data_IF_653389481722
#
_entry.id   IF_653389481722
#
_cell.length_a   1.000
_cell.length_b   1.000
_cell.length_c   1.000
_cell.angle_alpha   90.00
_cell.angle_beta   90.00
_cell.angle_gamma   90.00
#
_symmetry.space_group_name_H-M   'P 1'
#
loop_
_entity.id
_entity.type
_entity.pdbx_description
1 polymer ?
#
# COMPACT_ATOMS: atom_id res chain seq x y z
N UNK A 1 -2.81 28.05 19.27
CA UNK A 1 -3.29 26.63 18.40
C UNK A 1 -4.28 27.03 18.00
N UNK A 2 -5.01 27.56 17.64
CA UNK A 2 -6.19 27.43 16.56
C UNK A 2 -5.53 27.61 15.39
N UNK A 3 -5.01 28.98 15.45
CA UNK A 3 -4.24 29.20 13.66
C UNK A 3 -3.50 28.35 13.15
N UNK A 4 -2.73 27.85 13.93
CA UNK A 4 -1.55 26.80 13.55
C UNK A 4 -1.71 25.87 13.34
N UNK A 5 -3.13 25.53 13.62
CA UNK A 5 -4.24 23.99 13.11
C UNK A 5 -4.96 24.50 11.27
N UNK A 6 -4.87 25.60 11.78
CA UNK A 6 -5.46 26.31 10.37
C UNK A 6 -4.63 26.26 9.81
N UNK A 7 -3.45 26.86 9.62
CA UNK A 7 -2.41 27.01 8.50
C UNK A 7 -1.81 26.02 8.29
N UNK A 8 -1.94 25.07 9.32
CA UNK A 8 -0.83 23.51 8.62
C UNK A 8 -2.24 22.50 8.08
N UNK A 9 -3.28 22.45 8.62
CA UNK A 9 -4.12 21.14 8.29
C UNK A 9 -5.53 22.17 7.85
N UNK A 10 -5.51 22.98 7.84
CA UNK A 10 -6.40 23.59 7.05
C UNK A 10 -8.22 23.19 8.19
N UNK A 11 -7.89 23.17 9.52
CA UNK A 11 -8.99 22.69 10.27
C UNK A 11 -9.49 23.84 10.85
N UNK A 12 -10.60 24.44 10.29
CA UNK A 12 -11.55 25.63 11.01
C UNK A 12 -12.57 24.56 11.98
N UNK A 13 -12.88 25.64 13.36
CA UNK A 13 -13.50 24.38 14.39
C UNK A 13 -14.93 25.28 14.33
N UNK A 14 -15.15 26.11 13.34
CA UNK A 14 -16.75 26.03 13.17
C UNK A 14 -17.01 25.25 12.46
N UNK A 15 -16.48 24.44 11.44
CA UNK A 15 -16.49 23.51 10.72
C UNK A 15 -16.37 22.05 10.95
N UNK A 16 -15.16 21.86 11.88
CA UNK A 16 -14.85 20.75 12.03
C UNK A 16 -14.96 20.39 13.54
N UNK A 17 -14.70 19.26 14.12
CA UNK A 17 -15.06 18.55 15.38
C UNK A 17 -13.91 17.75 15.71
N UNK A 18 -12.81 18.19 16.46
CA UNK A 18 -11.48 17.85 16.94
C UNK A 18 -11.70 16.26 16.95
N UNK A 19 -13.03 15.47 18.11
CA UNK A 19 -13.55 14.19 18.27
C UNK A 19 -13.68 13.69 16.73
N UNK A 20 -14.31 14.37 16.10
CA UNK A 20 -14.65 13.20 14.78
C UNK A 20 -13.61 13.38 13.96
N UNK A 21 -12.36 14.22 13.56
CA UNK A 21 -11.63 14.02 12.69
C UNK A 21 -10.35 13.23 13.49
N UNK A 22 -10.54 13.18 15.00
CA UNK A 22 -9.21 11.87 15.22
C UNK A 22 -9.95 10.60 15.29
N UNK A 23 -11.46 10.19 15.32
CA UNK A 23 -11.98 9.16 15.00
C UNK A 23 -11.86 8.52 13.16
N UNK A 24 -12.39 9.91 12.92
CA UNK A 24 -12.00 9.81 11.07
C UNK A 24 -10.55 9.01 11.36
N UNK A 25 -9.60 9.80 11.62
CA UNK A 25 -8.11 9.38 11.50
C UNK A 25 -7.57 7.50 12.05
N UNK A 26 -8.41 7.61 12.72
CA UNK A 26 -7.88 6.35 13.91
C UNK A 26 -8.68 5.41 13.13
N UNK A 27 -9.83 5.45 12.69
CA UNK A 27 -10.72 4.30 11.50
C UNK A 27 -10.03 4.42 10.30
N UNK A 28 -9.40 5.53 9.80
CA UNK A 28 -8.45 5.16 8.50
C UNK A 28 -7.39 4.47 8.73
N UNK A 29 -6.45 4.85 9.99
CA UNK A 29 -5.13 3.93 10.04
C UNK A 29 -5.55 2.67 10.49
N UNK A 30 -6.67 2.15 11.19
CA UNK A 30 -7.08 1.03 11.58
C UNK A 30 -7.73 0.07 10.04
N UNK A 31 -7.94 0.82 9.71
CA UNK A 31 -8.37 -0.10 7.91
C UNK A 31 -6.75 -0.18 7.23
N UNK A 32 -5.88 0.63 7.32
CA UNK A 32 -4.68 0.30 6.88
C UNK A 32 -4.18 -0.36 7.40
N UNK A 33 -3.86 -0.86 8.59
CA UNK A 33 -2.68 -1.16 9.80
C UNK A 33 -2.06 -2.34 8.99
N UNK A 34 -3.00 -3.25 8.16
CA UNK A 34 -2.93 -4.51 7.89
C UNK A 34 -1.02 -4.82 6.85
N UNK A 35 -1.37 -3.19 6.41
CA UNK A 35 0.20 -2.83 5.48
C UNK A 35 1.38 -2.87 6.05
N UNK A 36 1.64 -2.76 7.05
CA UNK A 36 2.69 -2.96 8.12
C UNK A 36 3.17 -4.40 8.19
N UNK A 37 2.09 -5.49 7.97
CA UNK A 37 2.37 -6.90 8.36
C UNK A 37 2.88 -7.35 6.82
N UNK A 38 2.15 -6.86 5.96
CA UNK A 38 1.75 -7.96 4.29
C UNK A 38 2.88 -6.84 3.50
N UNK A 39 3.15 -5.80 3.57
CA UNK A 39 3.96 -4.85 2.85
C UNK A 39 5.88 -5.89 3.31
N UNK A 40 6.48 -6.10 4.42
CA UNK A 40 7.35 -6.66 5.06
C UNK A 40 7.71 -7.94 4.73
N UNK A 41 6.68 -8.92 4.81
CA UNK A 41 6.31 -10.45 4.40
C UNK A 41 6.83 -10.35 2.89
N UNK A 42 5.53 -9.73 1.96
CA UNK A 42 5.96 -9.49 0.80
C UNK A 42 7.74 -9.23 0.55
N UNK A 43 8.38 -8.23 0.88
CA UNK A 43 9.48 -7.99 0.32
C UNK A 43 10.78 -8.88 1.53
N UNK A 44 10.03 -9.45 2.23
CA UNK A 44 11.17 -10.79 2.52
C UNK A 44 11.47 -11.44 1.89
N UNK A 45 10.40 -12.19 1.02
CA UNK A 45 10.48 -13.25 -0.17
C UNK A 45 11.82 -12.74 -1.09
N UNK A 46 11.93 -11.35 -1.65
CA UNK A 46 13.64 -10.91 -2.49
C UNK A 46 14.47 -10.86 -1.25
N UNK A 47 14.59 -11.57 0.05
CA UNK A 47 15.54 -11.26 0.58
C UNK A 47 15.85 -9.89 1.01
N UNK A 48 14.90 -8.84 1.42
CA UNK A 48 15.10 -8.07 2.19
C UNK A 48 14.72 -8.15 3.64
N UNK A 49 15.23 -7.89 4.77
CA UNK A 49 15.16 -7.52 5.98
C UNK A 49 13.80 -7.76 6.04
N UNK A 50 12.93 -8.43 7.22
CA UNK A 50 11.36 -7.99 7.24
C UNK A 50 11.72 -7.46 8.23
N UNK A 51 12.11 -6.79 9.47
CA UNK A 51 12.23 -5.71 10.63
C UNK A 51 12.61 -4.56 9.60
N UNK A 52 13.40 -4.31 8.90
CA UNK A 52 14.22 -2.83 8.27
C UNK A 52 12.84 -2.44 7.84
N UNK A 53 12.24 -3.84 6.29
CA UNK A 53 11.20 -3.40 5.39
C UNK A 53 9.73 -2.97 6.48
N UNK A 54 9.34 -3.68 7.53
CA UNK A 54 8.53 -2.74 8.60
C UNK A 54 8.75 -1.03 8.71
N UNK A 55 10.02 -1.27 9.58
CA UNK A 55 10.08 0.27 9.86
C UNK A 55 10.56 1.36 8.53
N UNK A 56 10.77 0.47 7.28
CA UNK A 56 10.98 1.38 6.04
C UNK A 56 9.32 2.01 5.41
N UNK A 57 8.34 0.50 5.74
CA UNK A 57 6.73 1.02 5.65
C UNK A 57 6.11 1.90 6.55
N UNK A 58 6.67 1.84 7.91
CA UNK A 58 5.82 2.70 8.61
C UNK A 58 6.41 3.90 8.46
N UNK A 59 7.77 4.43 8.36
CA UNK A 59 8.20 5.51 7.99
C UNK A 59 7.76 5.88 6.71
N UNK A 60 7.95 5.78 5.67
CA UNK A 60 6.94 5.80 4.28
C UNK A 60 5.95 6.22 4.59
N UNK A 61 4.95 5.56 5.44
CA UNK A 61 3.00 6.07 5.75
C UNK A 61 3.56 7.34 6.30
N UNK A 62 3.79 7.68 7.98
CA UNK A 62 4.17 8.51 8.45
C UNK A 62 4.58 9.99 7.30
N UNK A 63 5.51 9.95 6.43
CA UNK A 63 5.90 10.97 5.54
C UNK A 63 5.26 11.42 4.64
N UNK A 64 4.52 10.30 3.90
CA UNK A 64 3.28 10.92 2.94
C UNK A 64 1.96 10.89 3.67
N UNK A 65 1.44 10.61 4.33
CA UNK A 65 0.49 11.24 5.25
C UNK A 65 0.46 12.43 5.26
N UNK A 66 2.02 12.60 6.36
CA UNK A 66 1.71 14.38 6.57
C UNK A 66 2.09 14.85 5.60
N UNK A 67 2.84 14.58 4.45
CA UNK A 67 3.33 15.42 3.18
C UNK A 67 1.81 15.88 2.84
N UNK A 68 0.50 14.82 2.68
CA UNK A 68 -0.81 15.22 2.22
C UNK A 68 -1.51 16.17 2.55
N UNK A 69 -1.41 15.83 4.06
CA UNK A 69 -2.27 16.48 5.17
C UNK A 69 -1.48 17.83 5.62
N UNK A 70 -0.57 18.16 5.07
CA UNK A 70 0.16 20.11 5.49
C UNK A 70 0.12 20.34 3.96
N UNK A 71 0.53 19.80 3.32
CA UNK A 71 0.64 20.16 1.81
C UNK A 71 -0.44 20.54 1.10
N UNK A 72 -1.00 19.00 0.93
CA UNK A 72 -2.45 19.12 -0.04
C UNK A 72 -3.58 19.65 0.99
N UNK A 73 -3.84 19.52 2.07
CA UNK A 73 -4.53 19.68 3.45
C UNK A 73 -5.49 18.95 3.21
N UNK A 74 -4.93 17.60 2.78
CA UNK A 74 -6.36 16.40 2.57
C UNK A 74 -6.41 15.81 3.70
N UNK A 75 -7.41 15.33 4.42
CA UNK A 75 -7.23 13.88 5.09
C UNK A 75 -7.36 12.81 4.53
N UNK A 76 -6.02 12.27 4.01
CA UNK A 76 -5.91 10.81 3.21
C UNK A 76 -4.82 10.63 3.65
N UNK A 77 -4.88 8.89 4.54
CA UNK A 77 -3.59 8.54 5.03
C UNK A 77 -3.14 7.59 3.34
N UNK A 78 -1.27 8.19 3.23
CA UNK A 78 -0.46 7.56 2.52
C UNK A 78 0.09 6.41 2.85
N UNK A 79 0.03 5.08 2.12
CA UNK A 79 1.24 3.83 2.69
C UNK A 79 1.16 3.13 1.29
N UNK A 80 2.41 2.64 1.15
CA UNK A 80 3.19 1.39 -0.13
C UNK A 80 1.42 1.20 -1.10
N UNK A 81 1.84 1.50 -2.25
CA UNK A 81 0.70 0.81 -3.13
C UNK A 81 1.08 -1.07 -2.87
N UNK A 82 -0.08 -1.46 -3.16
CA UNK A 82 0.55 -3.20 -2.80
C UNK A 82 0.61 -3.91 -4.55
N UNK A 83 0.10 -3.21 -5.53
CA UNK A 83 0.18 -3.40 -7.03
C UNK A 83 1.78 -3.56 -7.23
N UNK A 84 2.57 -1.82 -7.36
CA UNK A 84 3.62 -1.81 -7.48
C UNK A 84 4.49 -2.43 -6.58
N UNK A 85 3.64 -2.64 -5.33
CA UNK A 85 5.06 -3.47 -4.57
C UNK A 85 5.06 -4.63 -4.88
N UNK A 86 4.46 -5.75 -5.09
CA UNK A 86 3.91 -6.61 -6.07
C UNK A 86 4.28 -7.07 -7.17
N UNK A 87 4.83 -6.06 -8.11
CA UNK A 87 5.40 -5.84 -9.58
C UNK A 87 6.89 -6.05 -9.11
N UNK A 88 7.14 -5.27 -8.10
CA UNK A 88 8.50 -5.61 -7.63
C UNK A 88 9.22 -6.60 -7.18
N UNK A 89 8.77 -7.58 -6.59
CA UNK A 89 8.51 -8.54 -5.54
C UNK A 89 9.10 -9.52 -7.18
N UNK A 90 7.36 -9.69 -6.93
CA UNK A 90 6.97 -10.83 -8.23
C UNK A 90 8.08 -11.09 -9.33
N UNK A 91 7.61 -9.95 -9.56
CA UNK A 91 8.44 -9.87 -11.23
C UNK A 91 9.48 -9.65 -11.76
N UNK A 92 10.25 -8.16 -11.25
CA UNK A 92 11.49 -7.57 -11.10
C UNK A 92 12.27 -8.39 -10.49
N UNK A 93 12.17 -9.10 -8.86
CA UNK A 93 13.26 -9.86 -8.59
C UNK A 93 13.12 -11.65 -8.70
N UNK A 94 11.90 -12.02 -8.33
CA UNK A 94 11.80 -13.24 -8.79
C UNK A 94 11.59 -13.85 -10.18
N UNK A 95 10.80 -13.52 -11.26
CA UNK A 95 10.62 -13.67 -12.31
C UNK A 95 12.04 -12.77 -13.09
N UNK A 96 12.46 -12.43 -13.30
CA UNK A 96 13.41 -11.72 -13.97
C UNK A 96 14.87 -12.10 -13.65
N UNK A 97 14.72 -11.90 -12.12
CA UNK A 97 16.10 -12.70 -11.39
C UNK A 97 17.06 -11.29 -10.92
N UNK A 98 16.50 -10.09 -10.80
CA UNK A 98 17.40 -9.11 -10.48
C UNK A 98 17.08 -9.00 -8.87
N UNK A 99 18.20 -8.36 -8.50
CA UNK A 99 18.34 -8.31 -6.94
C UNK A 99 17.60 -7.06 -6.61
N UNK A 100 16.91 -7.01 -5.20
CA UNK A 100 15.81 -5.52 -4.64
C UNK A 100 16.40 -4.85 -4.75
N UNK A 101 17.96 -4.56 -4.97
CA UNK A 101 18.61 -2.99 -4.89
C UNK A 101 18.41 -2.64 -6.36
N UNK A 102 18.84 -3.44 -7.39
CA UNK A 102 18.41 -3.44 -8.63
C UNK A 102 16.99 -2.59 -8.86
N UNK A 103 15.83 -3.03 -8.04
CA UNK A 103 14.80 -3.01 -8.13
C UNK A 103 14.32 -1.72 -7.41
N UNK A 104 14.69 -1.44 -6.43
CA UNK A 104 15.02 0.26 -5.62
C UNK A 104 15.46 0.80 -6.03
N UNK A 105 16.40 0.77 -6.88
CA UNK A 105 16.89 1.87 -7.92
C UNK A 105 16.23 2.22 -8.55
N UNK A 106 15.00 1.40 -9.40
CA UNK A 106 14.30 1.60 -10.11
C UNK A 106 13.01 2.55 -9.82
N UNK A 107 12.44 2.11 -8.68
CA UNK A 107 11.85 3.49 -7.44
C UNK A 107 11.98 4.03 -7.20
N UNK A 108 12.99 4.14 -7.16
CA UNK A 108 13.48 5.89 -7.03
C UNK A 108 13.98 6.66 -7.93
N UNK A 109 14.31 5.97 -9.47
CA UNK A 109 14.72 6.91 -10.71
C UNK A 109 12.77 7.17 -11.33
N UNK A 110 11.63 6.01 -11.16
CA UNK A 110 10.12 6.17 -11.22
C UNK A 110 9.94 7.53 -10.48
N UNK A 111 10.29 7.38 -9.22
CA UNK A 111 9.48 8.44 -7.94
C UNK A 111 10.25 10.32 -8.61
N UNK A 112 11.45 10.19 -8.57
CA UNK A 112 11.94 11.37 -9.13
C UNK A 112 11.27 12.08 -10.33
N UNK A 113 10.97 11.08 -11.67
CA UNK A 113 10.25 11.30 -13.07
C UNK A 113 9.00 11.33 -12.76
N UNK A 114 8.04 11.00 -11.63
CA UNK A 114 6.56 10.57 -11.19
C UNK A 114 6.89 12.40 -10.52
N UNK A 115 7.94 12.89 -9.80
CA UNK A 115 7.90 14.05 -9.67
C UNK A 115 7.84 15.19 -10.63
N UNK A 116 8.41 15.04 -11.59
CA UNK A 116 8.94 15.98 -12.36
C UNK A 116 7.86 15.69 -13.50
N UNK A 117 7.09 14.72 -13.50
CA UNK A 117 5.69 15.15 -14.80
C UNK A 117 4.25 15.61 -14.04
N UNK A 118 4.59 15.50 -12.64
CA UNK A 118 3.50 16.10 -11.66
C UNK A 118 3.62 17.90 -11.85
N UNK A 119 4.88 18.07 -11.78
CA UNK A 119 5.14 19.69 -12.05
C UNK A 119 4.55 19.93 -13.22
N UNK A 120 4.51 19.07 -14.36
CA UNK A 120 4.68 19.74 -15.98
C UNK A 120 3.26 19.34 -16.64
N UNK A 121 2.16 19.29 -15.29
CA UNK A 121 0.64 18.86 -15.86
C UNK A 121 0.83 17.93 -17.08
N UNK A 122 1.57 17.03 -17.49
CA UNK A 122 1.62 16.31 -18.66
C UNK A 122 0.63 14.97 -18.05
N UNK A 123 0.61 14.60 -16.55
CA UNK A 123 -0.29 13.60 -15.95
C UNK A 123 -1.73 14.17 -16.21
N UNK A 124 -2.22 15.29 -16.34
CA UNK A 124 -3.65 15.58 -16.37
C UNK A 124 -3.53 14.89 -17.70
N UNK A 125 -3.11 15.48 -18.46
CA UNK A 125 -3.56 14.76 -20.38
C UNK A 125 -3.30 13.47 -19.89
N UNK A 126 -2.36 12.42 -19.42
CA UNK A 126 -2.36 11.23 -18.93
C UNK A 126 -3.51 10.45 -19.18
N UNK A 127 -4.23 11.51 -17.54
CA UNK A 127 -5.24 10.45 -16.89
C UNK A 127 -6.67 11.10 -17.79
N UNK A 128 -6.57 11.87 -18.73
CA UNK A 128 -7.68 12.16 -19.34
C UNK A 128 -7.58 11.29 -20.84
N UNK A 129 -6.49 10.82 -21.24
CA UNK A 129 -5.88 9.85 -22.64
C UNK A 129 -6.42 8.61 -21.80
N UNK A 130 -6.53 8.23 -20.64
CA UNK A 130 -7.22 6.79 -20.32
C UNK A 130 -8.63 6.49 -20.14
N UNK A 131 -9.18 5.73 -21.01
CA UNK A 131 -10.55 5.12 -20.82
C UNK A 131 -11.11 4.53 -19.55
N UNK A 132 -12.18 4.78 -19.13
CA UNK A 132 -12.59 4.71 -17.93
C UNK A 132 -12.92 3.41 -17.80
N UNK A 133 -13.32 2.28 -18.67
CA UNK A 133 -13.39 1.12 -18.63
C UNK A 133 -11.86 0.65 -18.10
N UNK A 134 -10.80 1.44 -18.55
CA UNK A 134 -9.43 0.43 -18.38
C UNK A 134 -9.16 0.97 -16.71
N UNK A 135 -9.41 2.26 -16.13
CA UNK A 135 -8.95 2.70 -14.64
C UNK A 135 -9.95 1.51 -14.34
N UNK A 136 -11.10 1.44 -14.25
CA UNK A 136 -11.77 0.39 -13.52
C UNK A 136 -11.32 -0.92 -13.88
N UNK A 137 -10.98 -1.53 -14.94
CA UNK A 137 -10.11 -3.07 -15.10
C UNK A 137 -9.09 -3.23 -14.22
N UNK A 138 -8.41 -1.56 -14.28
CA UNK A 138 -6.98 -1.88 -12.75
C UNK A 138 -7.27 -2.22 -11.52
N UNK A 139 -8.02 -1.30 -11.52
CA UNK A 139 -8.73 -1.81 -9.79
C UNK A 139 -9.29 -3.49 -9.68
N UNK A 140 -10.12 -3.73 -10.59
CA UNK A 140 -10.53 -4.98 -10.44
C UNK A 140 -9.64 -6.05 -10.44
N UNK A 141 -8.60 -5.94 -11.22
CA UNK A 141 -7.47 -6.38 -11.46
C UNK A 141 -6.33 -6.63 -10.38
N UNK A 142 -6.18 -5.64 -9.56
CA UNK A 142 -5.24 -4.98 -8.37
C UNK A 142 -5.86 -6.44 -7.00
N UNK A 143 -7.26 -5.84 -7.15
CA UNK A 143 -7.92 -6.50 -6.32
C UNK A 143 -8.34 -8.14 -6.33
N UNK A 144 -7.86 -8.73 -7.25
CA UNK A 144 -7.90 -9.80 -7.61
C UNK A 144 -6.91 -10.52 -7.42
N UNK A 145 -6.13 -9.90 -7.68
CA UNK A 145 -4.15 -10.31 -7.65
C UNK A 145 -4.11 -10.25 -5.94
N UNK A 146 -4.62 -9.42 -4.86
CA UNK A 146 -4.16 -9.42 -3.90
C UNK A 146 -4.70 -10.52 -3.06
N UNK A 147 -5.86 -10.27 -3.47
CA UNK A 147 -6.99 -11.72 -3.11
C UNK A 147 -6.25 -13.11 -3.29
N UNK A 148 -5.66 -13.17 -4.63
CA UNK A 148 -4.81 -14.72 -5.05
C UNK A 148 -3.14 -14.48 -4.19
N UNK A 149 -2.71 -13.71 -3.76
CA UNK A 149 -1.50 -13.24 -3.09
C UNK A 149 -1.95 -13.69 -1.75
N UNK A 150 -3.27 -12.72 -0.95
CA UNK A 150 -3.54 -14.07 0.19
C UNK A 150 -4.28 -15.23 0.48
N UNK A 151 -5.08 -15.76 -0.64
CA UNK A 151 -4.85 -17.40 -0.62
C UNK A 151 -4.09 -17.73 -0.42
N UNK A 152 -2.92 -17.58 -1.54
CA UNK A 152 -1.16 -18.35 -1.15
C UNK A 152 -1.19 -18.23 -0.60
N UNK A 153 -0.51 -17.49 0.08
CA UNK A 153 -0.13 -16.74 1.58
C UNK A 153 -0.53 -17.84 2.57
N UNK A 154 -1.82 -17.88 2.99
CA UNK A 154 -2.61 -18.87 3.42
C UNK A 154 -2.56 -19.94 3.44
N UNK A 155 -2.18 -20.85 2.49
CA UNK A 155 -2.28 -22.24 1.90
C UNK A 155 -3.50 -22.76 1.62
N UNK A 156 -4.89 -21.95 1.13
CA UNK A 156 -5.90 -21.61 0.65
C UNK A 156 -5.30 -22.78 -0.83
N UNK A 157 -5.25 -21.70 -1.86
CA UNK A 157 -4.51 -22.16 -3.19
C UNK A 157 -2.76 -22.52 -3.03
N UNK A 158 -2.56 -23.56 -3.06
CA UNK A 158 -1.38 -24.32 -3.40
C UNK A 158 -0.71 -24.77 -4.81
N UNK A 159 0.74 -24.64 -4.76
CA UNK A 159 0.90 -24.96 -6.40
C UNK A 159 0.40 -26.65 -6.52
N UNK A 160 0.24 -27.10 -7.77
CA UNK A 160 -0.07 -28.27 -8.38
C UNK A 160 0.08 -28.44 -9.46
N UNK A 161 1.01 -29.70 -9.94
CA UNK A 161 2.14 -29.80 -10.70
C UNK A 161 1.19 -30.18 -11.95
N UNK A 162 -0.09 -30.38 -12.17
CA UNK A 162 -1.19 -31.22 -12.70
C UNK A 162 -1.85 -29.65 -13.33
N UNK A 163 -2.32 -29.09 -12.56
CA UNK A 163 -3.05 -27.71 -13.07
C UNK A 163 -2.56 -26.52 -13.09
N UNK A 164 -1.52 -26.34 -12.40
CA UNK A 164 -0.63 -25.06 -11.74
C UNK A 164 -0.96 -24.59 -10.22
N UNK A 165 -2.20 -24.84 -10.33
CA UNK A 165 -2.82 -24.23 -9.14
C UNK A 165 -3.60 -25.45 -8.29
N UNK A 166 -3.65 -25.75 -7.14
CA UNK A 166 -4.58 -26.82 -6.50
C UNK A 166 -4.95 -26.09 -5.17
N UNK A 167 -5.99 -26.44 -4.50
CA UNK A 167 -6.60 -26.64 -3.33
C UNK A 167 -6.09 -27.06 -2.55
N UNK A 168 -5.33 -26.24 -1.49
CA UNK A 168 -4.92 -26.95 -0.12
C UNK A 168 -5.80 -27.27 1.13
N UNK A 169 -5.37 -27.60 1.89
CA UNK A 169 -5.61 -28.55 3.29
C UNK A 169 -6.72 -26.90 3.58
N UNK A 170 -8.18 -26.90 3.82
CA UNK A 170 -9.08 -26.11 3.83
C UNK A 170 -9.76 -26.17 5.14
N UNK A 171 -9.38 -27.78 5.76
CA UNK A 171 -9.93 -28.39 6.65
C UNK A 171 -8.96 -28.14 7.93
N UNK A 172 -7.78 -27.82 8.16
CA UNK A 172 -6.69 -27.61 9.13
C UNK A 172 -5.78 -26.43 9.16
N UNK A 173 -5.50 -25.97 9.48
CA UNK A 173 -4.01 -25.25 10.03
C UNK A 173 -4.41 -23.24 9.39
N UNK A 174 -3.55 -22.91 8.56
CA UNK A 174 -3.76 -22.15 8.19
C UNK A 174 -4.64 -21.25 7.39
N UNK A 175 -5.18 -22.60 6.72
CA UNK A 175 -6.36 -22.41 5.48
C UNK A 175 -7.88 -22.16 6.16
N UNK A 176 -7.48 -22.91 7.15
CA UNK A 176 -9.00 -23.38 7.91
C UNK A 176 -9.42 -21.95 8.48
N UNK A 177 -8.36 -21.15 9.05
CA UNK A 177 -8.42 -20.01 9.79
C UNK A 177 -8.37 -18.81 8.94
N UNK A 178 -7.89 -18.75 7.86
CA UNK A 178 -8.19 -17.69 6.69
C UNK A 178 -9.58 -17.68 6.23
N UNK A 179 -10.11 -18.57 6.14
CA UNK A 179 -11.66 -19.15 5.25
C UNK A 179 -12.44 -18.39 6.16
N UNK A 180 -12.65 -18.54 7.87
CA UNK A 180 -13.39 -18.25 8.94
C UNK A 180 -13.06 -16.67 8.90
N UNK A 181 -11.49 -16.41 8.70
CA UNK A 181 -11.42 -14.79 8.90
C UNK A 181 -12.04 -13.73 7.88
N UNK A 182 -11.76 -14.67 6.35
CA UNK A 182 -12.54 -14.07 5.60
C UNK A 182 -14.28 -14.01 5.79
N UNK A 183 -14.68 -14.95 6.33
CA UNK A 183 -16.46 -14.70 6.55
C UNK A 183 -16.86 -14.18 7.55
N UNK A 184 -15.65 -14.01 8.65
CA UNK A 184 -16.36 -12.86 9.52
C UNK A 184 -16.21 -11.59 9.09
N UNK A 185 -14.82 -11.33 8.31
CA UNK A 185 -14.45 -10.16 7.74
C UNK A 185 -15.55 -9.88 6.71
N UNK A 186 -16.43 -10.43 5.99
CA UNK A 186 -17.40 -10.85 5.17
C UNK A 186 -18.55 -10.12 5.80
N UNK A 187 -19.23 -10.76 6.50
CA UNK A 187 -20.01 -10.46 7.33
C UNK A 187 -20.25 -9.04 8.52
N UNK A 188 -18.93 -8.57 8.77
CA UNK A 188 -19.20 -7.55 9.12
C UNK A 188 -19.33 -6.80 8.70
N UNK A 189 -18.28 -6.53 7.35
CA UNK A 189 -18.34 -5.61 5.96
C UNK A 189 -20.12 -5.22 5.41
N UNK A 190 -20.59 -6.36 5.37
CA UNK A 190 -21.85 -6.38 4.58
C UNK A 190 -22.82 -5.77 5.67
N UNK A 191 -22.58 -6.00 6.91
CA UNK A 191 -23.37 -5.39 7.99
C UNK A 191 -23.07 -3.96 8.27
N UNK A 192 -21.68 -3.15 7.59
CA UNK A 192 -21.27 -1.62 7.67
C UNK A 192 -21.03 -1.52 8.48
N UNK A 193 -20.29 -2.53 9.62
CA UNK A 193 -19.86 -2.03 10.85
C UNK A 193 -18.24 -1.40 10.55
N UNK A 194 -18.26 0.08 11.21
CA UNK A 194 -16.82 0.73 11.35
C UNK A 194 -15.74 0.26 11.88
N UNK A 195 -14.65 -0.26 11.03
CA UNK A 195 -13.51 -0.82 11.07
C UNK A 195 -13.49 -2.72 10.91
N UNK A 196 -14.51 -3.09 10.23
CA UNK A 196 -14.75 -4.18 9.72
C UNK A 196 -13.23 -5.31 9.73
N UNK A 197 -12.85 -4.57 8.51
CA UNK A 197 -11.02 -5.12 8.38
C UNK A 197 -10.81 -5.69 9.56
N UNK A 198 -10.59 -4.55 10.68
CA UNK A 198 -9.36 -4.70 11.55
C UNK A 198 -10.23 -5.43 12.24
N UNK A 199 -11.69 -5.32 12.81
CA UNK A 199 -11.94 -6.11 13.62
C UNK A 199 -11.77 -7.74 13.12
N UNK A 200 -11.94 -8.11 11.91
CA UNK A 200 -12.08 -9.42 11.29
C UNK A 200 -10.35 -9.85 11.45
N UNK A 201 -9.21 -9.22 11.38
CA UNK A 201 -8.07 -9.45 11.72
C UNK A 201 -8.05 -9.87 13.21
N UNK A 202 -8.37 -8.97 14.08
CA UNK A 202 -8.00 -9.06 15.53
C UNK A 202 -9.33 -10.56 15.88
N UNK A 203 -10.43 -10.55 15.77
CA UNK A 203 -11.04 -11.85 15.83
C UNK A 203 -10.37 -12.94 15.24
N UNK A 204 -10.13 -13.28 13.95
CA UNK A 204 -8.95 -14.15 13.37
C UNK A 204 -7.85 -14.62 13.63
N UNK A 205 -7.26 -13.32 14.53
CA UNK A 205 -6.31 -13.98 15.61
C UNK A 205 -6.10 -14.69 16.46
N UNK A 206 -7.56 -14.20 17.37
CA UNK A 206 -7.83 -14.23 18.62
C UNK A 206 -8.09 -16.01 18.57
N UNK A 207 -8.55 -16.18 17.62
CA UNK A 207 -9.27 -17.75 17.20
C UNK A 207 -8.12 -18.41 16.83
N UNK A 208 -7.16 -18.11 16.38
CA UNK A 208 -5.70 -19.04 15.84
C UNK A 208 -5.10 -19.01 17.21
N UNK A 209 -5.02 -18.26 18.38
CA UNK A 209 -4.63 -18.67 18.95
C UNK A 209 -4.56 -20.20 19.70
N UNK A 210 -5.90 -20.16 19.82
CA UNK A 210 -6.24 -22.15 20.71
C UNK A 210 -6.59 -23.10 19.81
N UNK A 211 -6.32 -22.56 17.79
CA UNK A 211 -5.85 -23.36 16.99
C UNK A 211 -4.72 -23.75 16.91
N UNK A 212 -3.81 -23.15 17.40
CA UNK A 212 -2.19 -23.46 17.82
C UNK A 212 -1.47 -22.82 16.41
N UNK A 213 -2.34 -21.76 15.22
CA UNK A 213 -1.80 -21.41 13.99
C UNK A 213 -1.16 -20.50 14.56
N UNK A 214 -1.81 -19.05 15.83
CA UNK A 214 -1.40 -18.10 15.84
C UNK A 214 0.13 -17.67 17.46
N UNK A 215 1.22 -17.74 16.90
CA UNK A 215 2.28 -17.88 17.54
C UNK A 215 1.56 -16.57 19.18
N UNK A 216 1.81 -16.84 19.90
CA UNK A 216 1.87 -15.24 21.13
C UNK A 216 3.05 -14.24 21.15
N UNK A 217 3.22 -13.27 20.92
CA UNK A 217 4.32 -12.47 20.74
C UNK A 217 5.23 -12.36 21.84
N UNK A 218 6.38 -13.12 21.82
CA UNK A 218 7.63 -12.31 23.06
C UNK A 218 7.21 -11.18 24.26
N UNK A 219 7.14 -10.39 23.44
CA UNK A 219 7.49 -9.02 23.77
C UNK A 219 5.82 -7.96 23.57
N UNK A 220 5.32 -7.59 23.75
CA UNK A 220 4.14 -6.56 23.90
C UNK A 220 4.74 -5.42 22.99
N UNK A 221 5.72 -4.93 23.53
CA UNK A 221 6.12 -3.36 23.13
C UNK A 221 7.37 -3.71 22.61
N UNK A 222 8.19 -2.56 21.95
CA UNK A 222 9.27 -3.51 21.18
C UNK A 222 9.68 -2.03 20.48
N UNK A 223 10.84 -1.37 20.65
CA UNK A 223 11.03 -0.42 19.90
C UNK A 223 10.77 -1.21 17.96
N UNK A 224 11.19 0.18 17.07
CA UNK A 224 10.82 -0.73 15.90
C UNK A 224 12.22 -0.94 15.32
N UNK A 225 12.01 -1.76 14.72
CA UNK A 225 13.77 -2.30 14.21
C UNK A 225 14.69 -1.21 13.51
N UNK A 226 16.12 -1.63 13.50
CA UNK A 226 17.13 -0.69 12.17
C UNK A 226 16.57 -0.76 10.80
N UNK A 227 16.66 0.16 10.68
CA UNK A 227 16.37 0.96 8.95
C UNK A 227 17.69 0.05 8.52
N UNK A 228 18.64 0.44 8.87
CA UNK A 228 20.27 0.69 8.10
C UNK A 228 20.07 -0.61 6.92
N UNK A 229 19.91 -1.83 7.39
CA UNK A 229 19.67 -2.99 6.40
C UNK A 229 19.62 -3.01 4.64
N UNK A 230 18.32 -1.98 4.52
CA UNK A 230 17.55 -1.34 3.23
C UNK A 230 18.26 0.18 3.58
N UNK A 231 18.38 0.72 4.18
CA UNK A 231 18.43 2.10 3.73
C UNK A 231 19.98 2.94 2.80
N UNK A 232 18.78 3.48 1.88
CA UNK A 232 19.73 3.92 0.56
C UNK A 232 20.60 3.02 -0.30
N UNK A 233 20.28 1.29 -0.13
CA UNK A 233 20.68 0.18 -0.48
C UNK A 233 20.96 0.24 -2.35
N UNK A 234 20.93 0.96 -2.86
CA UNK A 234 20.73 1.12 -4.63
C UNK A 234 21.71 0.67 -5.13
N UNK A 235 21.41 -0.06 -6.35
CA UNK A 235 22.75 -0.60 -7.49
C UNK A 235 22.60 0.20 -8.64
N UNK A 236 23.21 1.17 -9.05
CA UNK A 236 23.33 1.97 -10.28
C UNK A 236 24.45 1.54 -11.48
N UNK A 237 24.71 0.27 -11.19
CA UNK A 237 25.28 -0.51 -12.18
C UNK A 237 25.00 -0.61 -13.45
N UNK A 238 23.23 -0.99 -13.31
CA UNK A 238 22.81 -1.27 -14.67
C UNK A 238 21.62 -0.20 -14.83
N UNK A 239 21.58 1.16 -14.61
CA UNK A 239 21.02 2.15 -14.81
C UNK A 239 20.81 2.20 -16.10
N UNK A 240 21.57 2.26 -17.23
CA UNK A 240 21.37 2.77 -18.52
C UNK A 240 20.94 1.29 -19.20
N UNK A 241 20.26 0.37 -18.51
CA UNK A 241 20.21 -0.94 -19.64
C UNK A 241 18.46 -0.60 -19.74
N UNK A 242 18.27 -1.57 -21.04
CA UNK A 242 16.63 -1.03 -21.12
C UNK A 242 16.04 -2.02 -20.61
N UNK A 243 16.14 -3.29 -19.86
CA UNK A 243 15.43 -3.31 -18.82
C UNK A 243 15.24 -2.81 -17.64
N UNK A 244 16.05 -1.82 -16.79
CA UNK A 244 15.78 -0.57 -16.27
C UNK A 244 14.76 0.14 -17.11
N UNK A 245 14.72 0.71 -17.95
CA UNK A 245 13.94 1.69 -18.93
C UNK A 245 12.92 1.07 -18.37
N UNK A 246 12.82 -0.17 -19.47
CA UNK A 246 11.29 -1.17 -19.24
C UNK A 246 10.65 -1.14 -17.71
N UNK A 247 11.29 -1.56 -16.44
CA UNK A 247 11.08 -1.38 -15.16
C UNK A 247 10.09 -0.27 -14.62
N UNK A 248 11.60 0.74 -14.94
CA UNK A 248 10.99 2.62 -14.70
C UNK A 248 10.02 2.99 -15.43
N UNK A 249 9.48 2.64 -16.64
CA UNK A 249 8.37 2.85 -17.45
C UNK A 249 6.88 2.18 -16.62
N UNK A 250 7.43 0.88 -16.75
CA UNK A 250 6.58 0.05 -15.96
C UNK A 250 5.51 0.25 -14.92
N UNK A 251 6.54 0.74 -13.91
CA UNK A 251 6.12 0.85 -12.39
C UNK A 251 5.89 2.84 -12.62
N UNK A 252 6.27 3.49 -13.46
CA UNK A 252 5.58 4.88 -13.30
C UNK A 252 4.19 4.55 -13.94
N UNK A 253 4.27 4.18 -15.07
CA UNK A 253 2.49 3.89 -15.60
C UNK A 253 1.42 3.22 -14.42
N UNK A 254 2.00 2.13 -13.36
CA UNK A 254 1.22 1.55 -12.18
C UNK A 254 1.25 2.44 -11.79
N UNK A 255 2.09 3.42 -10.79
CA UNK A 255 2.16 4.47 -10.04
C UNK A 255 1.33 5.44 -10.73
N UNK A 256 1.01 6.29 -11.82
CA UNK A 256 0.40 6.89 -12.36
C UNK A 256 -1.46 6.30 -11.81
N UNK A 257 -1.59 5.02 -12.62
CA UNK A 257 -2.91 4.21 -12.17
C UNK A 257 -3.29 4.18 -11.33
N UNK A 258 -3.04 3.41 -9.97
CA UNK A 258 -2.73 3.77 -8.87
C UNK A 258 -3.59 4.82 -8.14
N UNK A 259 -2.81 5.70 -8.24
CA UNK A 259 -3.03 7.32 -7.57
C UNK A 259 -4.09 8.05 -8.26
N UNK A 260 -4.41 7.89 -9.64
CA UNK A 260 -5.65 8.26 -10.11
C UNK A 260 -6.69 7.72 -10.03
N UNK A 261 -6.84 6.49 -9.77
CA UNK A 261 -7.84 5.47 -9.62
C UNK A 261 -8.09 5.53 -7.92
N UNK A 262 -7.31 5.82 -7.09
CA UNK A 262 -7.54 6.01 -5.79
C UNK A 262 -7.88 7.34 -6.04
N UNK A 263 -7.56 8.84 -6.54
CA UNK A 263 -8.07 9.77 -6.33
C UNK A 263 -9.55 10.07 -6.83
N UNK A 264 -9.90 9.44 -7.95
CA UNK A 264 -11.22 9.38 -8.38
C UNK A 264 -12.21 8.83 -7.30
N UNK A 265 -11.75 7.74 -6.97
CA UNK A 265 -12.78 6.92 -6.23
C UNK A 265 -13.24 7.66 -4.82
N UNK A 266 -11.95 8.34 -4.12
CA UNK A 266 -12.37 9.26 -3.51
C UNK A 266 -13.02 10.16 -3.66
N UNK A 267 -12.69 11.19 -4.66
CA UNK A 267 -13.32 12.33 -4.77
C UNK A 267 -15.04 11.83 -5.87
N UNK A 268 -15.10 10.86 -5.92
CA UNK A 268 -16.33 10.22 -6.07
C UNK A 268 -17.38 10.21 -4.61
N UNK A 269 -16.96 10.11 -4.10
CA UNK A 269 -18.11 10.25 -2.57
C UNK A 269 -17.87 11.56 -1.63
N UNK A 270 -16.61 12.29 -1.85
CA UNK A 270 -16.39 13.53 -1.61
C UNK A 270 -16.53 14.54 -1.94
N UNK A 271 -16.72 14.36 -3.30
CA UNK A 271 -17.03 15.16 -4.35
C UNK A 271 -16.26 15.98 -5.00
N UNK A 272 -16.24 16.40 -6.56
CA UNK A 272 -14.84 16.76 -6.89
C UNK A 272 -13.69 18.04 -6.49
N UNK A 273 -12.93 17.76 -6.18
CA UNK A 273 -11.28 18.34 -5.42
C UNK A 273 -11.04 19.48 -6.59
N UNK A 274 -10.61 20.71 -6.06
CA UNK A 274 -10.56 21.89 -6.70
C UNK A 274 -9.52 21.74 -7.78
N UNK A 275 -8.74 21.98 -8.94
CA UNK A 275 -7.23 21.53 -9.35
C UNK A 275 -6.49 21.41 -8.95
N UNK A 276 -6.17 22.58 -7.90
CA UNK A 276 -4.75 22.84 -7.43
C UNK A 276 -4.89 22.00 -6.33
N UNK A 277 -5.67 21.28 -5.73
CA UNK A 277 -5.53 20.56 -4.50
C UNK A 277 -5.26 19.29 -5.05
N UNK A 278 -6.04 18.68 -6.54
CA UNK A 278 -5.64 17.36 -6.90
C UNK A 278 -4.02 17.41 -6.87
N UNK A 279 -3.81 18.94 -7.96
CA UNK A 279 -2.23 18.35 -8.59
C UNK A 279 -1.23 18.43 -7.28
N UNK A 280 -1.67 18.92 -5.98
CA UNK A 280 -0.99 18.88 -5.19
C UNK A 280 -0.96 17.48 -4.37
N UNK A 281 -2.40 16.73 -3.89
CA UNK A 281 -2.32 15.48 -4.12
C UNK A 281 -1.43 14.13 -4.44
N UNK A 282 -0.94 14.91 -5.86
CA UNK A 282 -0.14 13.89 -7.29
C UNK A 282 1.30 14.08 -6.80
N UNK A 283 1.56 15.64 -6.29
CA UNK A 283 2.75 15.83 -6.24
C UNK A 283 3.04 15.22 -4.22
N UNK A 284 1.98 15.05 -3.39
CA UNK A 284 2.46 14.45 -2.44
C UNK A 284 2.83 12.62 -3.04
N UNK A 285 2.24 11.83 -3.36
CA UNK A 285 2.09 11.10 -3.59
C UNK A 285 3.68 10.64 -4.36
N UNK A 286 3.84 11.61 -5.50
CA UNK A 286 5.45 11.17 -5.66
C UNK A 286 6.44 11.42 -5.34
N UNK A 287 6.01 12.15 -3.59
CA UNK A 287 7.41 12.48 -3.03
C UNK A 287 7.28 11.26 -1.94
N UNK A 288 5.78 11.15 -1.98
CA UNK A 288 6.19 9.87 -0.99
C UNK A 288 6.37 8.55 -1.47
N UNK A 289 6.78 8.49 -2.44
CA UNK A 289 7.21 7.21 -3.23
C UNK A 289 8.42 7.29 -3.48
N UNK A 290 9.17 8.52 -3.62
CA UNK A 290 10.66 8.85 -3.74
C UNK A 290 11.24 8.70 -2.56
N UNK A 291 10.45 9.46 -1.37
CA UNK A 291 10.89 8.96 -0.07
C UNK A 291 10.79 7.58 0.25
N UNK A 292 9.74 6.56 -0.07
CA UNK A 292 9.71 5.43 0.10
C UNK A 292 10.76 4.51 -0.44
N UNK A 293 11.26 4.90 -1.59
CA UNK A 293 12.29 4.00 -2.16
C UNK A 293 13.70 4.25 -1.45
N UNK A 294 13.96 5.16 -0.09
CA UNK A 294 14.89 5.11 0.00
C UNK A 294 14.93 4.63 1.59
#
# INVERSE_FOLDING_TARGET
MNILLYMLFGFDKKQHKVLTELLAGLTTFIAMAYILVVNPSMLKVVGMDEGAAFTATLLAAVVGTLLCAIYAKLPYVQAPAMGPNAFFAFTICLSMGYSWQFALTGVLIEGILFVILSVTRVREWLAKLIPESIKIALGIGVGIFIAMLGLTNAHVIVADAGTIVGLGDIVHGEALLAIIGILITAILSVRRIPGALLIGIVLTTLIGIPLGVTKMPEHWVSLPPSLSPVFCQFDFSQVLTLDMLIVVLTMLSMDIFDTLGTILALTSKTGQLPPKTFNRALMCDALATTVGAM
#
